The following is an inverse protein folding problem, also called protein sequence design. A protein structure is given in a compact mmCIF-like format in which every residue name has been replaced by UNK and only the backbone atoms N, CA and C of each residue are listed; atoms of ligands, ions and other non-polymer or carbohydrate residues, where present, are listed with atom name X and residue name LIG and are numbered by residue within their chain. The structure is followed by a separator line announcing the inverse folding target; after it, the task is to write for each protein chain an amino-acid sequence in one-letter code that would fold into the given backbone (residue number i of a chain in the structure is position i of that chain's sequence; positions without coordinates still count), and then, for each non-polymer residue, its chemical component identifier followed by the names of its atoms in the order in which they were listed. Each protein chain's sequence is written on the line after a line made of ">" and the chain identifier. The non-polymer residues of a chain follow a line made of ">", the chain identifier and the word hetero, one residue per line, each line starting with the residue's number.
data_IF_752214138374
#
_entry.id   IF_752214138374
#
_cell.length_a   1.000
_cell.length_b   1.000
_cell.length_c   1.000
_cell.angle_alpha   90.00
_cell.angle_beta   90.00
_cell.angle_gamma   90.00
#
_symmetry.space_group_name_H-M   'P 1'
#
loop_
_entity.id
_entity.type
_entity.pdbx_description
1 polymer ?
#
# COMPACT_ATOMS: atom_id res chain seq x y z
N UNK A 1 -4.23 -19.69 32.79
CA UNK A 1 -2.64 -19.99 32.96
C UNK A 1 -2.56 -20.33 31.60
N UNK A 2 -3.57 -19.21 30.29
CA UNK A 2 -2.99 -19.95 28.94
C UNK A 2 -2.83 -18.97 28.83
N UNK A 3 -3.17 -17.34 29.75
CA UNK A 3 -3.31 -15.77 28.70
C UNK A 3 -2.10 -15.00 29.26
N UNK A 4 -1.14 -14.38 28.68
CA UNK A 4 -0.26 -13.66 29.12
C UNK A 4 -0.72 -11.91 28.93
N UNK A 5 -0.97 -11.07 29.34
CA UNK A 5 -1.35 -9.85 29.46
C UNK A 5 -0.03 -8.84 29.65
N UNK A 6 0.14 -8.55 28.62
CA UNK A 6 1.79 -7.54 27.96
C UNK A 6 1.18 -6.11 28.37
N UNK A 7 2.28 -5.53 29.29
CA UNK A 7 1.93 -4.08 29.69
C UNK A 7 2.24 -3.13 28.28
N UNK A 8 1.61 -2.01 28.51
CA UNK A 8 1.54 -0.96 27.40
C UNK A 8 3.21 -1.17 26.46
N UNK A 9 3.70 -0.94 25.89
CA UNK A 9 5.45 -1.07 25.25
C UNK A 9 4.83 0.39 24.72
N UNK A 10 6.25 1.43 24.29
CA UNK A 10 6.59 2.69 23.78
C UNK A 10 7.08 2.22 22.50
N UNK A 11 8.34 1.62 22.58
CA UNK A 11 9.06 1.28 21.46
C UNK A 11 8.96 0.60 20.41
N UNK A 12 8.53 0.83 19.17
CA UNK A 12 7.94 0.46 18.14
C UNK A 12 8.85 -1.04 17.61
N UNK A 13 10.04 -1.16 17.85
CA UNK A 13 10.82 -2.00 18.11
C UNK A 13 10.81 -3.01 18.71
N UNK A 14 10.79 -2.45 20.30
CA UNK A 14 10.18 -3.70 21.18
C UNK A 14 8.99 -4.50 20.37
N UNK A 15 7.66 -3.76 20.48
CA UNK A 15 6.46 -4.67 19.79
C UNK A 15 6.87 -5.29 18.42
N UNK A 16 7.60 -4.74 17.75
CA UNK A 16 7.87 -5.75 16.35
C UNK A 16 8.93 -7.15 16.42
N UNK A 17 9.39 -6.97 17.81
CA UNK A 17 9.85 -8.07 18.18
C UNK A 17 8.73 -8.90 19.25
N UNK A 18 8.30 -8.58 19.61
CA UNK A 18 7.11 -9.36 20.58
C UNK A 18 5.96 -10.11 19.73
N UNK A 19 5.61 -9.14 18.23
CA UNK A 19 4.93 -9.61 17.05
C UNK A 19 5.49 -10.89 16.61
N UNK A 20 6.91 -10.74 16.24
CA UNK A 20 7.85 -11.68 15.77
C UNK A 20 8.23 -13.04 16.25
N UNK A 21 8.27 -12.81 17.47
CA UNK A 21 8.26 -14.05 18.46
C UNK A 21 6.85 -14.94 18.54
N UNK A 22 5.92 -14.38 18.28
CA UNK A 22 4.46 -14.94 17.86
C UNK A 22 4.71 -15.78 16.74
N UNK A 23 3.50 -17.07 16.77
CA UNK A 23 2.87 -18.40 15.83
C UNK A 23 2.64 -17.41 14.83
N UNK A 24 0.82 -16.46 15.16
CA UNK A 24 0.50 -15.92 14.61
C UNK A 24 -0.23 -14.71 14.99
N UNK A 25 -0.93 -14.35 14.50
CA UNK A 25 -1.37 -12.38 14.74
C UNK A 25 -2.64 -12.44 14.17
N UNK A 26 -3.50 -12.42 15.59
CA UNK A 26 -5.12 -12.15 15.91
C UNK A 26 -5.52 -10.70 15.86
N UNK A 27 -5.93 -10.31 14.80
CA UNK A 27 -6.95 -9.03 15.12
C UNK A 27 -8.38 -9.35 15.33
N UNK A 28 -8.86 -8.80 16.26
CA UNK A 28 -9.96 -9.24 16.83
C UNK A 28 -11.20 -7.81 16.40
N UNK A 29 -10.90 -6.80 16.20
CA UNK A 29 -11.94 -6.10 15.81
C UNK A 29 -12.62 -5.72 14.30
N UNK A 30 -13.60 -5.58 14.39
CA UNK A 30 -14.38 -5.49 12.90
C UNK A 30 -15.08 -3.96 12.57
N UNK A 31 -13.49 -2.97 13.15
CA UNK A 31 -14.15 -1.74 12.98
C UNK A 31 -12.55 -1.11 12.94
N UNK A 32 -11.63 -1.61 12.07
CA UNK A 32 -10.41 -1.93 11.67
C UNK A 32 -10.32 -0.59 10.55
N UNK A 33 -9.89 -0.03 9.82
CA UNK A 33 -10.18 1.07 8.85
C UNK A 33 -9.38 0.79 7.46
N UNK A 34 -7.68 0.80 8.73
CA UNK A 34 -6.54 1.02 7.96
C UNK A 34 -6.33 -0.33 7.84
N UNK A 35 -5.72 -1.42 8.63
CA UNK A 35 -5.69 -2.35 9.00
C UNK A 35 -3.70 -2.21 9.38
N UNK A 36 -3.29 -1.22 9.57
CA UNK A 36 -1.73 -1.08 10.15
C UNK A 36 -1.22 -2.02 11.23
N UNK A 37 -1.73 -2.32 12.14
CA UNK A 37 -1.01 -3.08 12.86
C UNK A 37 -1.12 -4.67 12.28
N UNK A 38 -1.98 -4.78 11.01
CA UNK A 38 -2.18 -6.11 10.39
C UNK A 38 -1.30 -6.20 9.37
N UNK A 39 -0.74 -5.08 8.75
CA UNK A 39 0.24 -5.08 8.06
C UNK A 39 1.88 -4.97 8.91
N UNK A 40 2.10 -4.38 9.75
CA UNK A 40 2.95 -4.44 10.87
C UNK A 40 3.04 -6.08 11.13
N UNK A 41 2.20 -6.87 11.66
CA UNK A 41 2.01 -8.40 11.89
C UNK A 41 2.72 -9.11 10.39
N UNK A 42 2.28 -8.88 9.31
CA UNK A 42 2.26 -9.53 7.55
C UNK A 42 3.82 -8.90 7.81
N UNK A 43 4.38 -8.11 8.04
CA UNK A 43 5.58 -7.42 8.13
C UNK A 43 6.63 -7.74 8.46
N UNK A 44 6.76 -8.60 9.76
CA UNK A 44 7.39 -9.46 10.47
C UNK A 44 6.86 -11.22 10.34
N UNK A 45 6.45 -11.11 9.28
CA UNK A 45 5.78 -12.86 8.43
C UNK A 45 5.52 -13.62 9.26
N UNK A 46 4.52 -12.73 10.06
CA UNK A 46 3.69 -13.59 11.20
C UNK A 46 1.91 -13.34 10.15
N UNK A 47 1.32 -14.49 9.83
CA UNK A 47 0.30 -14.88 9.22
C UNK A 47 -0.90 -14.74 9.81
N UNK A 48 -1.89 -14.07 9.71
CA UNK A 48 -2.68 -12.92 10.50
C UNK A 48 -4.75 -13.67 10.51
N UNK A 49 -4.98 -13.86 11.64
CA UNK A 49 -6.06 -14.06 11.44
C UNK A 49 -7.23 -13.25 11.80
N UNK A 50 -8.31 -12.68 10.91
CA UNK A 50 -9.00 -11.11 11.10
C UNK A 50 -10.48 -11.26 10.91
N UNK A 51 -11.40 -10.78 11.02
CA UNK A 51 -12.36 -10.40 10.65
C UNK A 51 -12.85 -10.25 9.36
N UNK A 52 -13.49 -10.51 7.81
CA UNK A 52 -14.20 -10.53 6.95
C UNK A 52 -15.11 -9.40 7.27
N UNK A 53 -14.29 -7.91 7.34
CA UNK A 53 -14.74 -6.80 7.81
C UNK A 53 -13.34 -5.52 7.47
N UNK A 54 -13.81 -4.14 7.29
CA UNK A 54 -12.92 -3.12 7.30
C UNK A 54 -11.60 -3.42 6.75
N UNK A 55 -10.70 -2.54 6.89
CA UNK A 55 -9.27 -2.65 6.06
C UNK A 55 -8.81 -4.16 6.46
N UNK A 56 -8.95 -5.04 7.21
CA UNK A 56 -8.54 -6.67 7.42
C UNK A 56 -8.93 -7.36 6.23
N UNK A 57 -10.27 -7.07 5.47
CA UNK A 57 -10.49 -7.73 4.67
C UNK A 57 -10.13 -7.44 3.17
N UNK A 58 -9.59 -5.98 2.89
CA UNK A 58 -9.19 -5.85 2.05
C UNK A 58 -7.46 -5.95 1.67
N UNK A 59 -6.79 -6.47 2.44
CA UNK A 59 -5.46 -6.96 3.36
C UNK A 59 -5.18 -8.54 3.43
N UNK A 60 -5.87 -8.84 3.91
CA UNK A 60 -5.37 -10.75 4.67
C UNK A 60 -6.56 -11.48 3.62
N UNK A 61 -5.97 -11.97 2.74
CA UNK A 61 -6.48 -13.40 1.54
C UNK A 61 -6.22 -15.17 2.28
N UNK A 62 -6.59 -15.70 1.81
CA UNK A 62 -6.35 -17.00 1.72
C UNK A 62 -4.55 -17.46 1.65
N UNK A 63 -3.64 -16.43 1.08
CA UNK A 63 -2.64 -16.72 0.69
C UNK A 63 -1.59 -16.18 2.19
N UNK A 64 -1.97 -15.28 2.96
CA UNK A 64 -1.28 -14.78 4.12
C UNK A 64 -2.25 -14.95 5.22
N UNK A 65 -3.38 -15.84 5.29
CA UNK A 65 -4.10 -15.55 6.70
C UNK A 65 -5.37 -16.39 6.13
N UNK A 66 -5.86 -16.34 7.10
CA UNK A 66 -7.70 -16.85 7.20
C UNK A 66 -8.62 -15.56 8.00
N UNK A 67 -9.64 -15.51 7.35
CA UNK A 67 -10.59 -14.89 7.48
C UNK A 67 -11.49 -15.21 8.69
N UNK A 68 -11.97 -15.18 9.40
CA UNK A 68 -13.00 -15.33 10.47
C UNK A 68 -14.68 -14.64 9.72
N UNK A 69 -15.36 -15.91 9.76
CA UNK A 69 -17.23 -15.58 9.44
C UNK A 69 -17.75 -14.24 9.75
N UNK A 70 -17.41 -14.15 11.40
CA UNK A 70 -18.24 -13.09 11.64
C UNK A 70 -17.14 -11.89 13.11
N UNK A 71 -17.41 -11.30 14.22
CA UNK A 71 -16.73 -11.29 15.10
C UNK A 71 -17.02 -11.70 16.27
N UNK A 72 -17.65 -13.09 15.97
CA UNK A 72 -18.13 -14.08 17.10
C UNK A 72 -17.10 -14.94 17.58
N UNK A 73 -16.21 -15.29 18.74
CA UNK A 73 -15.44 -16.14 19.48
C UNK A 73 -15.01 -17.16 18.73
N UNK A 74 -16.27 -17.75 18.52
CA UNK A 74 -16.33 -19.53 17.64
C UNK A 74 -15.89 -19.10 16.64
N UNK A 75 -16.33 -17.99 15.40
CA UNK A 75 -16.04 -18.19 14.51
C UNK A 75 -14.57 -17.36 14.34
N UNK A 76 -13.56 -17.31 15.21
CA UNK A 76 -12.14 -17.33 15.47
C UNK A 76 -11.50 -18.55 15.71
N UNK A 77 -12.38 -18.87 16.80
CA UNK A 77 -11.58 -20.04 17.27
C UNK A 77 -11.78 -21.14 15.86
N UNK A 78 -12.85 -21.40 15.24
CA UNK A 78 -12.20 -22.09 13.60
C UNK A 78 -11.43 -21.57 12.66
N UNK A 79 -11.20 -19.82 12.52
CA UNK A 79 -10.49 -19.64 11.81
C UNK A 79 -9.32 -19.97 11.87
N UNK A 80 -8.62 -20.03 13.68
CA UNK A 80 -7.37 -20.28 14.30
C UNK A 80 -6.59 -21.80 14.22
N UNK A 81 -7.57 -22.34 14.19
CA UNK A 81 -7.75 -24.12 13.90
C UNK A 81 -7.68 -24.38 12.47
N UNK A 82 -8.12 -23.36 11.25
CA UNK A 82 -8.36 -23.57 10.22
C UNK A 82 -6.49 -22.88 9.59
N UNK A 83 -5.96 -22.24 10.49
CA UNK A 83 -5.22 -21.71 9.97
C UNK A 83 -3.85 -22.61 10.25
N UNK A 84 -3.76 -22.80 11.05
CA UNK A 84 -2.80 -24.29 12.09
C UNK A 84 -3.02 -25.20 11.24
N UNK A 85 -4.10 -25.59 10.43
CA UNK A 85 -4.58 -26.64 10.07
C UNK A 85 -3.07 -26.50 8.57
N UNK A 86 -2.69 -25.42 8.06
CA UNK A 86 -1.59 -24.99 7.00
C UNK A 86 -0.23 -24.95 7.31
N UNK A 87 0.44 -24.87 6.20
CA UNK A 87 1.89 -24.48 6.64
C UNK A 87 2.04 -22.72 6.93
N UNK A 88 2.26 -22.89 8.52
CA UNK A 88 2.20 -21.38 8.86
C UNK A 88 3.27 -20.50 8.94
N UNK A 89 4.58 -21.14 8.25
CA UNK A 89 5.96 -20.59 7.84
C UNK A 89 5.73 -20.17 6.76
N UNK A 90 5.25 -20.86 5.59
CA UNK A 90 5.27 -20.94 4.13
C UNK A 90 4.07 -19.62 4.12
N UNK A 91 2.57 -19.40 4.96
CA UNK A 91 1.66 -18.12 5.11
C UNK A 91 2.62 -17.14 5.77
N UNK A 92 3.55 -16.97 6.41
CA UNK A 92 4.27 -15.85 7.59
C UNK A 92 5.12 -15.86 5.90
N UNK A 93 6.25 -16.13 5.14
CA UNK A 93 6.53 -16.01 4.36
C UNK A 93 5.33 -15.22 3.32
N UNK A 94 4.59 -15.72 3.16
CA UNK A 94 3.97 -14.83 1.79
C UNK A 94 3.29 -13.54 2.07
N UNK A 95 2.80 -13.69 3.42
CA UNK A 95 2.59 -12.44 4.26
C UNK A 95 3.29 -11.25 4.49
N UNK A 96 4.72 -11.64 4.66
CA UNK A 96 5.98 -10.69 4.46
C UNK A 96 6.30 -10.36 2.73
N UNK A 97 6.27 -11.51 2.19
CA UNK A 97 6.15 -10.50 0.95
C UNK A 97 4.87 -9.80 0.20
N UNK A 98 4.11 -10.31 0.57
CA UNK A 98 2.72 -9.23 -0.39
C UNK A 98 2.83 -8.00 0.85
N UNK A 99 3.02 -7.90 2.03
CA UNK A 99 3.47 -6.26 2.74
C UNK A 99 4.30 -5.71 2.12
N UNK A 100 5.69 -6.17 2.19
CA UNK A 100 6.61 -5.70 1.30
C UNK A 100 6.29 -5.22 0.62
N UNK A 101 5.98 -5.60 -0.98
CA UNK A 101 5.90 -5.50 -2.19
C UNK A 101 4.57 -4.41 -2.51
N UNK A 102 3.75 -4.23 -2.07
CA UNK A 102 2.41 -3.32 -1.59
C UNK A 102 2.37 -2.54 -1.00
N UNK A 103 2.76 -2.69 0.28
CA UNK A 103 2.38 -1.85 1.32
C UNK A 103 3.53 -1.03 2.29
N UNK A 104 4.86 -1.17 1.46
CA UNK A 104 6.12 -0.69 2.36
C UNK A 104 6.69 0.72 1.61
N UNK A 105 6.68 1.58 2.86
CA UNK A 105 6.66 3.15 2.31
C UNK A 105 7.32 3.55 1.09
N UNK A 106 8.41 2.65 0.81
CA UNK A 106 9.27 3.11 -0.75
C UNK A 106 7.85 3.05 -1.64
N UNK A 107 7.06 2.09 -1.91
CA UNK A 107 6.12 1.66 -2.76
C UNK A 107 5.21 2.55 -1.89
N UNK A 108 4.26 3.27 -1.25
CA UNK A 108 3.09 3.91 -0.82
C UNK A 108 3.67 5.36 -1.52
N UNK A 109 5.29 6.20 -1.12
CA UNK A 109 5.48 7.25 -1.42
C UNK A 109 5.46 7.52 -3.27
N UNK A 110 6.19 6.38 -3.32
CA UNK A 110 6.19 6.28 -5.07
C UNK A 110 4.70 6.65 -5.92
N UNK A 111 4.21 6.04 -5.05
CA UNK A 111 2.58 5.94 -6.22
C UNK A 111 2.03 7.28 -5.81
N UNK A 112 1.72 7.80 -4.25
CA UNK A 112 1.50 9.06 -4.04
C UNK A 112 1.92 10.24 -4.93
N UNK A 113 3.86 10.42 -5.14
CA UNK A 113 4.31 10.69 -5.76
C UNK A 113 3.91 10.96 -6.94
N UNK A 114 3.74 9.44 -7.81
CA UNK A 114 3.24 9.81 -9.19
C UNK A 114 1.88 10.51 -9.15
N UNK A 115 0.91 10.26 -8.52
CA UNK A 115 -0.64 11.18 -8.16
C UNK A 115 -0.06 12.37 -7.86
N UNK A 116 0.75 13.10 -7.29
CA UNK A 116 0.93 14.94 -7.02
C UNK A 116 1.60 14.91 -8.69
N UNK A 117 2.53 14.52 -9.40
CA UNK A 117 3.14 14.76 -10.91
C UNK A 117 1.55 14.76 -11.28
N UNK A 118 1.01 13.79 -11.86
CA UNK A 118 -0.39 13.98 -12.23
C UNK A 118 -1.18 15.19 -12.11
N UNK A 119 -1.14 15.61 -11.11
CA UNK A 119 -2.11 16.42 -10.59
C UNK A 119 -1.52 18.03 -10.69
N UNK A 120 -0.16 17.95 -10.77
CA UNK A 120 0.80 19.55 -10.33
C UNK A 120 1.16 19.39 -11.73
N UNK A 121 1.52 18.62 -12.51
CA UNK A 121 2.46 18.46 -13.66
C UNK A 121 3.60 18.54 -13.76
N UNK A 122 4.11 18.60 -12.30
CA UNK A 122 5.63 18.78 -11.72
C UNK A 122 6.05 17.11 -11.96
N UNK A 123 7.19 17.27 -13.02
CA UNK A 123 8.15 15.94 -13.27
C UNK A 123 8.97 15.83 -11.69
N UNK A 124 9.47 16.78 -10.67
CA UNK A 124 9.79 16.31 -9.91
C UNK A 124 9.66 15.54 -8.71
N UNK A 125 7.97 15.43 -8.67
CA UNK A 125 7.57 14.40 -8.22
C UNK A 125 7.89 12.68 -8.53
N UNK A 126 8.28 12.57 -9.86
CA UNK A 126 8.75 11.19 -10.39
C UNK A 126 9.99 10.86 -10.66
N UNK A 127 10.99 11.88 -9.82
CA UNK A 127 12.71 11.19 -9.73
C UNK A 127 11.92 10.21 -8.20
N UNK A 128 12.96 9.31 -8.42
CA UNK A 128 12.54 8.66 -6.53
C UNK A 128 13.72 9.04 -6.06
N UNK A 129 14.60 9.92 -6.39
CA UNK A 129 16.29 9.86 -5.71
C UNK A 129 16.07 10.56 -4.61
N UNK A 130 15.25 12.05 -4.70
CA UNK A 130 15.35 13.11 -3.83
C UNK A 130 15.25 12.85 -2.59
N UNK A 131 13.70 11.78 -2.38
CA UNK A 131 13.89 11.41 -1.04
C UNK A 131 14.36 10.88 -0.21
N UNK A 132 15.33 9.87 -1.09
CA UNK A 132 16.25 9.01 -0.44
C UNK A 132 17.53 9.65 -0.28
N UNK A 133 17.47 10.87 -0.79
CA UNK A 133 18.70 11.45 -0.28
C UNK A 133 18.94 12.55 1.29
N UNK A 134 17.37 13.66 1.26
CA UNK A 134 17.10 14.06 1.58
C UNK A 134 16.50 13.73 3.35
N UNK A 135 16.28 12.14 3.38
CA UNK A 135 15.73 11.60 4.64
C UNK A 135 17.02 11.30 5.38
N UNK A 136 17.90 10.80 4.39
CA UNK A 136 19.43 10.68 5.04
C UNK A 136 20.56 11.18 5.27
N UNK A 137 20.06 13.12 5.03
CA UNK A 137 21.21 14.13 5.04
C UNK A 137 19.69 15.09 5.32
N UNK A 138 19.82 15.24 6.96
CA UNK A 138 18.59 16.14 7.24
C UNK A 138 19.02 17.36 6.33
N UNK A 139 17.20 17.83 5.82
CA UNK A 139 17.57 19.17 4.85
C UNK A 139 18.30 20.28 5.17
N UNK A 140 18.54 20.93 3.78
CA UNK A 140 18.44 22.59 3.74
C UNK A 140 17.33 22.78 2.75
N UNK A 141 16.50 23.69 2.78
CA UNK A 141 15.95 24.30 1.62
C UNK A 141 16.24 24.21 0.09
N UNK A 142 15.17 24.00 -0.66
CA UNK A 142 15.64 24.63 -1.53
C UNK A 142 15.08 26.45 -1.51
N UNK A 143 16.30 27.16 -1.77
CA UNK A 143 15.79 28.46 -1.64
C UNK A 143 15.05 28.82 -2.94
N UNK A 144 14.29 30.15 -2.85
CA UNK A 144 13.45 30.81 -3.61
C UNK A 144 13.51 30.40 -5.40
N UNK A 145 12.35 30.37 -5.87
CA UNK A 145 12.23 30.61 -7.08
C UNK A 145 12.48 31.97 -7.32
N UNK A 146 13.11 31.79 -8.93
CA UNK A 146 13.27 32.83 -10.07
C UNK A 146 12.29 33.39 -10.20
N UNK A 147 11.60 34.80 -10.26
CA UNK A 147 10.29 34.90 -11.01
C UNK A 147 11.09 35.59 -12.50
N UNK A 148 10.33 34.94 -12.67
CA UNK A 148 10.17 35.10 -14.08
C UNK A 148 9.45 36.20 -14.97
N UNK A 149 10.50 37.14 -15.69
CA UNK A 149 10.02 38.46 -15.91
C UNK A 149 8.60 38.13 -17.33
N UNK A 150 7.56 39.16 -16.58
CA UNK A 150 6.56 38.83 -17.92
C UNK A 150 7.20 39.31 -19.04
N UNK A 151 7.17 38.67 -20.38
CA UNK A 151 7.76 38.75 -21.50
C UNK A 151 6.25 38.05 -22.37
N UNK A 152 5.25 38.85 -22.91
CA UNK A 152 4.14 39.23 -23.98
C UNK A 152 5.07 38.22 -25.22
N UNK A 153 4.73 37.39 -25.58
CA UNK A 153 4.75 36.63 -26.78
C UNK A 153 4.15 36.01 -27.61
N UNK A 154 3.24 36.95 -28.52
CA UNK A 154 2.20 36.44 -29.29
C UNK A 154 2.66 35.28 -30.30
N UNK A 155 1.90 34.85 -30.97
CA UNK A 155 2.38 33.63 -31.99
C UNK A 155 3.00 34.22 -33.00
N UNK A 156 4.13 33.67 -33.79
CA UNK A 156 4.14 33.30 -35.48
C UNK A 156 4.69 32.21 -35.40
N UNK A 157 4.46 31.22 -36.81
CA UNK A 157 4.10 30.17 -37.21
C UNK A 157 5.36 30.23 -37.88
N UNK A 158 6.14 28.82 -37.70
CA UNK A 158 7.11 27.90 -38.89
C UNK A 158 6.47 26.52 -38.63
N UNK A 159 5.61 26.14 -39.77
CA UNK A 159 5.87 25.55 -41.37
C UNK A 159 6.85 24.56 -40.99
N UNK A 160 5.94 22.65 -41.03
CA UNK A 160 6.73 21.64 -41.65
C UNK A 160 7.32 21.61 -42.66
N UNK A 161 8.25 20.90 -43.10
CA UNK A 161 7.89 19.20 -42.72
C UNK A 161 9.59 18.30 -42.60
N UNK A 162 9.35 17.38 -41.62
CA UNK A 162 9.85 16.15 -41.91
C UNK A 162 9.07 14.77 -41.51
N UNK A 163 8.71 14.13 -42.08
CA UNK A 163 8.67 12.76 -41.70
C UNK A 163 9.26 11.56 -42.59
N UNK A 164 10.04 10.86 -41.79
CA UNK A 164 9.43 9.55 -42.54
C UNK A 164 9.16 8.48 -41.33
N UNK A 165 8.01 7.31 -41.37
CA UNK A 165 8.14 5.83 -41.31
C UNK A 165 8.36 5.18 -40.13
N UNK A 166 7.48 4.64 -39.41
CA UNK A 166 7.42 3.88 -38.34
C UNK A 166 6.58 3.75 -37.33
N UNK A 167 5.66 2.64 -37.99
CA UNK A 167 4.28 1.57 -37.53
C UNK A 167 4.11 1.32 -36.07
N UNK A 168 3.00 2.08 -36.02
CA UNK A 168 2.26 1.42 -34.09
C UNK A 168 0.63 2.07 -33.99
N UNK A 169 0.19 1.80 -34.47
CA UNK A 169 -1.83 2.21 -33.94
C UNK A 169 -1.74 1.54 -33.24
N UNK A 170 -1.61 1.63 -31.40
CA UNK A 170 -3.05 2.39 -31.34
C UNK A 170 -3.86 1.48 -30.25
N UNK A 171 -3.45 0.86 -29.19
CA UNK A 171 -4.47 0.35 -28.52
C UNK A 171 -6.13 0.92 -28.20
N UNK A 172 -6.79 0.47 -28.46
CA UNK A 172 -8.53 0.70 -28.66
C UNK A 172 -9.05 0.95 -27.33
N UNK A 173 -9.42 1.41 -27.04
CA UNK A 173 -10.47 2.36 -25.85
C UNK A 173 -11.44 1.14 -25.30
N UNK A 174 -11.59 1.53 -24.23
CA UNK A 174 -12.68 0.51 -23.26
C UNK A 174 -13.81 2.12 -23.16
N UNK A 175 -14.62 2.28 -23.49
CA UNK A 175 -16.08 2.90 -23.39
C UNK A 175 -16.75 3.03 -22.28
N UNK A 176 -17.21 3.49 -21.17
CA UNK A 176 -18.18 3.29 -20.29
C UNK A 176 -19.55 3.11 -21.24
N UNK A 177 -20.27 2.61 -20.51
CA UNK A 177 -21.65 2.43 -21.25
C UNK A 177 -22.65 2.10 -19.61
N UNK A 178 -23.71 3.01 -19.41
CA UNK A 178 -24.59 2.94 -18.36
C UNK A 178 -26.01 3.44 -18.56
N UNK A 179 -27.28 4.09 -18.79
CA UNK A 179 -28.10 2.66 -18.76
C UNK A 179 -29.28 2.87 -19.39
N UNK A 180 -30.21 1.90 -19.58
CA UNK A 180 -31.54 1.83 -20.25
C UNK A 180 -32.35 0.40 -19.23
N UNK A 181 -33.22 0.78 -18.82
CA UNK A 181 -34.22 0.40 -18.01
C UNK A 181 -35.50 0.74 -19.08
N UNK A 182 -36.72 0.80 -19.08
CA UNK A 182 -37.15 -0.86 -18.43
C UNK A 182 -38.31 -1.63 -19.46
N UNK A 183 -38.74 -3.03 -18.41
CA UNK A 183 -40.13 -3.62 -18.98
C UNK A 183 -40.64 -3.76 -17.58
#
# INVERSE_FOLDING_TARGET
>A
DRVISLPYEKDPKAVARIIASCDAFVHANDREPFGLIVLEAMACGRPVVGVNAGGVAETVNASVGQLAKSADPHDYAQAVEALFARDIEALGQAARMHTVENFAWNRVFQDLSMVYADVSGEAAFVQPCWWRQTICSGFPAPRSSPSRPSSTFEPRAATSPCSPTGSARRCGAWSKRRPAGPS
#
